data_IF_957564582396
#
_entry.id   IF_957564582396
#
_cell.length_a   1.000
_cell.length_b   1.000
_cell.length_c   1.000
_cell.angle_alpha   90.00
_cell.angle_beta   90.00
_cell.angle_gamma   90.00
#
_symmetry.space_group_name_H-M   'P 1'
#
loop_
_entity.id
_entity.type
_entity.pdbx_description
1 polymer ?
#
# COMPACT_ATOMS: atom_id res chain seq x y z
N UNK A 1 39.53 -10.49 2.10
CA UNK A 1 41.10 -10.63 2.63
C UNK A 1 41.75 -11.88 2.62
N UNK A 2 41.30 -13.04 2.43
CA UNK A 2 42.63 -14.56 2.22
C UNK A 2 43.20 -14.41 0.65
N UNK A 3 41.49 -14.25 0.06
CA UNK A 3 41.78 -14.54 -1.64
C UNK A 3 42.39 -13.27 -2.48
N UNK A 4 42.58 -11.81 -1.77
CA UNK A 4 43.07 -10.66 -1.70
C UNK A 4 44.75 -11.15 -1.62
N UNK A 5 45.29 -11.44 -0.40
CA UNK A 5 46.16 -12.04 0.12
C UNK A 5 47.22 -12.94 -0.92
N UNK A 6 45.77 -14.20 -1.52
CA UNK A 6 46.80 -15.24 -2.66
C UNK A 6 47.05 -13.80 -3.59
N UNK A 7 46.12 -13.28 -4.01
CA UNK A 7 46.27 -12.84 -5.60
C UNK A 7 47.54 -11.76 -4.95
N UNK A 8 47.98 -10.79 -4.22
CA UNK A 8 49.18 -10.25 -3.58
C UNK A 8 50.26 -10.89 -4.04
N UNK A 9 50.53 -12.18 -2.94
CA UNK A 9 51.45 -13.21 -3.32
C UNK A 9 51.75 -13.72 -4.76
N UNK A 10 50.85 -14.14 -5.45
CA UNK A 10 50.76 -14.71 -6.89
C UNK A 10 51.56 -12.87 -8.04
N UNK A 11 50.73 -12.04 -7.76
CA UNK A 11 51.23 -10.78 -8.06
C UNK A 11 53.14 -10.95 -8.32
N UNK A 12 53.26 -10.81 -7.01
CA UNK A 12 54.69 -10.39 -6.36
C UNK A 12 55.61 -11.24 -7.26
N UNK A 13 55.26 -13.00 -6.82
CA UNK A 13 56.03 -13.89 -7.42
C UNK A 13 56.37 -13.70 -8.99
N UNK A 14 55.16 -13.26 -9.64
CA UNK A 14 55.14 -13.15 -11.38
C UNK A 14 56.11 -11.66 -11.01
N UNK A 15 55.59 -10.35 -10.62
CA UNK A 15 56.84 -9.82 -10.90
C UNK A 15 58.27 -9.45 -10.53
N UNK A 16 58.54 -10.41 -9.79
CA UNK A 16 60.03 -11.10 -9.18
C UNK A 16 60.27 -11.75 -10.49
N UNK A 17 59.64 -12.95 -11.22
CA UNK A 17 60.20 -13.45 -12.39
C UNK A 17 60.64 -12.73 -13.51
N UNK A 18 59.60 -11.98 -13.86
CA UNK A 18 59.65 -10.45 -14.77
C UNK A 18 61.03 -9.99 -14.82
N UNK A 19 61.25 -9.51 -13.34
CA UNK A 19 62.05 -8.72 -13.22
C UNK A 19 63.72 -9.14 -13.53
N UNK A 20 63.68 -10.93 -13.70
CA UNK A 20 64.93 -11.25 -14.17
C UNK A 20 66.04 -11.02 -15.43
N UNK A 21 66.94 -10.37 -15.62
CA UNK A 21 67.14 -10.00 -17.17
C UNK A 21 67.86 -11.22 -17.84
N UNK A 22 68.08 -12.21 -16.70
CA UNK A 22 69.40 -13.51 -17.59
C UNK A 22 68.12 -14.08 -18.41
N UNK A 23 68.32 -14.72 -19.77
CA UNK A 23 66.84 -15.28 -20.22
C UNK A 23 67.03 -16.61 -20.29
N UNK A 24 68.47 -17.33 -19.51
CA UNK A 24 68.79 -18.35 -19.09
C UNK A 24 68.52 -18.70 -17.73
N UNK A 25 68.28 -17.46 -16.81
CA UNK A 25 67.56 -17.68 -15.36
C UNK A 25 66.20 -18.39 -15.38
N UNK A 26 65.67 -18.09 -16.07
CA UNK A 26 63.81 -18.58 -16.06
C UNK A 26 63.40 -18.95 -17.41
N UNK A 27 62.73 -20.19 -17.10
CA UNK A 27 61.96 -20.99 -18.20
C UNK A 27 60.57 -19.94 -18.63
N UNK A 28 60.24 -19.95 -19.85
CA UNK A 28 59.34 -19.92 -20.38
C UNK A 28 57.86 -20.12 -19.64
N UNK A 29 58.48 -21.26 -19.24
CA UNK A 29 57.26 -22.07 -18.60
C UNK A 29 56.66 -21.69 -17.50
N UNK A 30 58.07 -21.83 -16.81
CA UNK A 30 58.02 -21.12 -15.18
C UNK A 30 56.98 -19.46 -15.33
N UNK A 31 57.44 -18.75 -16.48
CA UNK A 31 56.18 -17.65 -16.42
C UNK A 31 55.15 -17.39 -16.71
N UNK A 32 54.63 -18.39 -17.55
CA UNK A 32 53.40 -19.15 -18.13
C UNK A 32 52.94 -19.54 -17.06
N UNK A 33 53.22 -20.39 -16.17
CA UNK A 33 52.62 -20.96 -14.91
C UNK A 33 52.43 -19.80 -14.22
N UNK A 34 53.14 -18.89 -13.79
CA UNK A 34 53.10 -17.81 -12.34
C UNK A 34 52.32 -16.66 -13.21
N UNK A 35 51.55 -16.33 -14.58
CA UNK A 35 50.67 -16.07 -15.11
C UNK A 35 49.63 -16.31 -14.56
N UNK A 36 49.10 -17.84 -15.10
CA UNK A 36 47.98 -18.94 -15.12
C UNK A 36 47.96 -18.37 -13.41
N UNK A 37 48.65 -18.58 -12.23
CA UNK A 37 48.53 -18.71 -11.43
C UNK A 37 47.61 -17.24 -10.70
N UNK A 38 48.15 -16.00 -11.34
CA UNK A 38 47.91 -14.73 -10.91
C UNK A 38 46.23 -14.81 -11.56
N UNK A 39 46.12 -15.49 -12.97
CA UNK A 39 44.52 -15.68 -13.22
C UNK A 39 43.94 -16.36 -12.34
N UNK A 40 44.11 -17.44 -11.82
CA UNK A 40 43.18 -18.23 -10.92
C UNK A 40 43.06 -17.28 -9.33
N UNK A 41 44.07 -16.82 -9.30
CA UNK A 41 43.78 -15.96 -7.65
C UNK A 41 42.84 -15.10 -8.19
N UNK A 42 42.99 -14.49 -9.33
CA UNK A 42 42.43 -13.69 -9.65
C UNK A 42 40.62 -13.46 -9.91
N UNK A 43 40.57 -14.96 -10.00
CA UNK A 43 38.90 -15.81 -10.46
C UNK A 43 38.82 -16.00 -9.16
N UNK A 44 39.45 -16.58 -8.53
CA UNK A 44 39.15 -17.04 -7.00
C UNK A 44 38.49 -15.75 -6.16
N UNK A 45 39.58 -14.37 -6.45
CA UNK A 45 38.76 -13.16 -5.65
C UNK A 45 37.35 -12.75 -6.04
N UNK A 46 37.11 -13.00 -7.36
CA UNK A 46 36.09 -12.39 -8.19
C UNK A 46 34.97 -13.78 -7.47
N UNK A 47 35.25 -14.89 -7.47
CA UNK A 47 34.34 -15.66 -6.76
C UNK A 47 33.91 -15.24 -5.86
N UNK A 48 34.96 -14.75 -4.55
CA UNK A 48 34.81 -14.73 -3.07
C UNK A 48 34.04 -13.29 -3.20
N UNK A 49 33.92 -12.45 -3.77
CA UNK A 49 33.52 -10.98 -4.33
C UNK A 49 31.76 -11.30 -4.74
N UNK A 50 31.50 -12.05 -5.45
CA UNK A 50 30.05 -12.67 -6.05
C UNK A 50 29.63 -12.95 -5.07
N UNK A 51 30.24 -14.31 -3.42
CA UNK A 51 29.48 -14.64 -2.58
C UNK A 51 29.65 -13.72 -1.44
N UNK A 52 29.91 -12.79 -1.59
CA UNK A 52 29.67 -11.85 -0.46
C UNK A 52 28.39 -11.34 -1.26
N UNK A 53 28.41 -10.38 -2.15
CA UNK A 53 27.31 -9.66 -2.74
C UNK A 53 25.77 -10.84 -2.69
N UNK A 54 26.38 -11.53 -2.91
CA UNK A 54 25.12 -12.74 -2.75
C UNK A 54 24.54 -12.73 -1.41
N UNK A 55 25.39 -12.88 -0.31
CA UNK A 55 25.38 -13.19 1.04
C UNK A 55 24.87 -11.54 1.82
N UNK A 56 25.36 -10.50 0.77
CA UNK A 56 24.46 -9.27 1.40
C UNK A 56 23.04 -9.07 1.28
N UNK A 57 22.91 -8.99 -0.27
CA UNK A 57 21.86 -9.31 -1.05
C UNK A 57 20.70 -9.75 0.12
N UNK A 58 21.01 -11.30 0.09
CA UNK A 58 20.17 -12.29 1.19
C UNK A 58 20.34 -11.74 2.26
N UNK A 59 20.88 -10.86 3.10
CA UNK A 59 20.93 -10.25 4.43
C UNK A 59 19.89 -8.76 4.21
N UNK A 60 19.82 -8.22 3.40
CA UNK A 60 19.28 -7.50 2.93
C UNK A 60 17.65 -7.78 2.80
N UNK A 61 17.58 -9.04 1.72
CA UNK A 61 16.02 -9.85 2.02
C UNK A 61 15.82 -10.24 3.28
N UNK A 62 16.65 -10.37 3.84
CA UNK A 62 15.93 -11.31 5.31
C UNK A 62 15.38 -10.01 5.92
N UNK A 63 16.05 -9.01 6.20
CA UNK A 63 15.79 -7.69 7.01
C UNK A 63 14.54 -7.03 6.50
N UNK A 64 14.08 -7.04 5.14
CA UNK A 64 12.87 -6.29 4.74
C UNK A 64 11.69 -7.09 5.14
N UNK A 65 11.93 -8.44 5.16
CA UNK A 65 11.15 -9.54 5.80
C UNK A 65 10.78 -9.10 7.08
N UNK A 66 11.67 -8.81 7.81
CA UNK A 66 11.57 -8.66 9.46
C UNK A 66 10.68 -7.68 9.58
N UNK A 67 11.23 -6.54 8.89
CA UNK A 67 10.53 -5.16 8.77
C UNK A 67 9.01 -5.17 8.55
N UNK A 68 8.63 -6.23 7.39
CA UNK A 68 7.09 -6.38 7.06
C UNK A 68 6.22 -6.70 8.14
N UNK A 69 6.92 -7.29 8.91
CA UNK A 69 6.53 -8.12 10.37
C UNK A 69 5.51 -7.39 11.33
N UNK A 70 6.23 -5.77 11.12
CA UNK A 70 5.82 -4.52 11.53
C UNK A 70 4.83 -3.85 10.88
N UNK A 71 3.38 -3.94 10.61
CA UNK A 71 2.40 -3.23 9.97
C UNK A 71 2.29 -1.85 10.39
N UNK A 72 2.40 -0.80 10.44
CA UNK A 72 2.47 0.40 10.25
C UNK A 72 0.78 1.08 9.95
N UNK A 73 0.88 1.60 10.50
CA UNK A 73 -0.53 3.09 9.50
C UNK A 73 0.06 3.88 8.64
N UNK A 74 0.03 4.09 7.20
CA UNK A 74 0.23 4.71 6.07
C UNK A 74 -0.07 6.32 6.27
N UNK A 75 -0.89 6.84 7.27
CA UNK A 75 -1.17 8.21 7.73
C UNK A 75 -1.59 7.84 9.51
N UNK A 76 -1.99 9.05 9.73
CA UNK A 76 -2.79 9.27 11.04
C UNK A 76 -4.23 9.38 11.12
N UNK A 77 -4.79 8.48 11.98
CA UNK A 77 -6.05 8.00 12.08
C UNK A 77 -6.94 7.56 13.41
N UNK A 78 -7.71 7.55 13.28
CA UNK A 78 -8.41 6.53 14.32
C UNK A 78 -9.00 5.38 14.27
N UNK A 79 -8.68 3.94 14.71
CA UNK A 79 -8.98 2.71 14.61
C UNK A 79 -10.41 2.57 14.60
N UNK A 80 -11.14 2.68 13.90
CA UNK A 80 -12.58 2.06 14.15
C UNK A 80 -12.83 0.60 14.01
N UNK A 81 -12.36 -0.58 14.02
CA UNK A 81 -12.64 -1.68 14.24
C UNK A 81 -11.47 -2.63 14.02
N UNK A 82 -11.35 -3.50 15.36
CA UNK A 82 -10.02 -4.46 15.20
C UNK A 82 -10.74 -5.99 15.49
N UNK A 83 -10.81 -6.64 13.99
CA UNK A 83 -10.83 -8.01 14.26
C UNK A 83 -9.53 -8.90 14.32
N UNK A 84 -8.73 -9.24 15.13
CA UNK A 84 -7.91 -9.52 15.27
C UNK A 84 -7.77 -9.55 16.94
N UNK A 85 -7.39 -10.62 17.51
CA UNK A 85 -6.24 -10.47 18.90
C UNK A 85 -4.72 -10.79 19.11
N UNK A 86 -3.89 -10.65 19.91
CA UNK A 86 -2.95 -10.97 20.12
C UNK A 86 -3.15 -12.42 20.39
N UNK A 87 -1.99 -12.92 19.97
CA UNK A 87 -1.80 -14.70 19.54
C UNK A 87 -2.47 -15.05 18.60
N UNK A 88 -3.49 -14.74 17.86
CA UNK A 88 -4.43 -15.17 16.54
C UNK A 88 -3.43 -15.25 15.49
N UNK A 89 -3.75 -15.71 14.55
CA UNK A 89 -3.30 -16.19 13.33
C UNK A 89 -3.43 -14.98 12.12
N UNK A 90 -2.39 -14.12 11.40
CA UNK A 90 -2.94 -13.43 10.70
C UNK A 90 -2.78 -13.67 9.67
N UNK A 91 -3.46 -14.15 8.80
CA UNK A 91 -3.56 -14.55 7.33
C UNK A 91 -3.13 -13.30 6.84
N UNK A 92 -2.40 -13.68 5.74
CA UNK A 92 -1.48 -13.20 4.36
C UNK A 92 -2.84 -12.50 3.43
N UNK A 93 -4.32 -13.11 3.34
CA UNK A 93 -5.01 -12.83 2.18
C UNK A 93 -6.80 -12.69 3.19
N UNK A 94 -6.29 -11.91 4.29
CA UNK A 94 -8.13 -12.36 5.10
C UNK A 94 -9.07 -11.86 3.78
N UNK A 95 -9.98 -12.85 4.51
CA UNK A 95 -11.67 -12.01 3.48
C UNK A 95 -11.84 -10.77 4.24
N UNK A 96 -11.85 -10.73 5.53
CA UNK A 96 -12.13 -9.22 6.16
C UNK A 96 -11.36 -8.68 6.75
N UNK A 97 -10.82 -7.24 6.63
CA UNK A 97 -9.81 -6.64 7.22
C UNK A 97 -9.31 -6.88 8.30
N UNK A 98 -8.25 -7.16 8.74
CA UNK A 98 -7.81 -7.29 10.27
C UNK A 98 -8.28 -6.17 11.47
N UNK A 99 -7.91 -4.85 10.83
CA UNK A 99 -7.98 -3.68 11.66
C UNK A 99 -8.09 -2.47 10.33
N UNK A 100 -9.59 -1.74 10.66
CA UNK A 100 -9.71 -0.61 9.83
C UNK A 100 -9.43 0.72 10.41
N UNK A 101 -8.61 1.96 10.01
CA UNK A 101 -8.33 3.19 9.99
C UNK A 101 -8.44 4.02 9.59
N UNK A 102 -9.37 5.08 9.88
CA UNK A 102 -9.89 5.82 9.16
C UNK A 102 -9.83 7.31 9.82
N UNK A 103 -10.00 8.30 9.35
CA UNK A 103 -10.15 9.96 9.48
C UNK A 103 -11.52 9.88 10.32
N UNK A 104 -11.67 10.40 11.62
CA UNK A 104 -13.11 10.63 11.56
C UNK A 104 -13.34 12.30 12.39
N UNK A 105 -12.48 13.12 11.48
CA UNK A 105 -12.74 14.88 12.06
C UNK A 105 -13.62 15.17 11.01
N UNK A 106 -13.40 14.79 9.82
CA UNK A 106 -14.71 14.83 8.42
C UNK A 106 -15.27 13.35 7.87
N UNK A 107 -16.56 13.57 8.46
CA UNK A 107 -16.99 12.30 7.28
C UNK A 107 -18.00 12.60 6.12
N UNK A 108 -17.70 11.40 5.52
CA UNK A 108 -18.00 11.25 4.64
C UNK A 108 -19.86 10.86 4.29
N UNK A 109 -20.82 11.42 4.10
CA UNK A 109 -22.07 10.85 3.81
C UNK A 109 -22.42 10.29 2.46
N UNK A 110 -22.24 9.36 2.51
CA UNK A 110 -23.36 8.73 0.63
C UNK A 110 -24.86 8.95 0.46
N UNK A 111 -25.10 9.47 -0.06
CA UNK A 111 -26.74 9.68 -0.10
C UNK A 111 -27.01 9.17 -1.76
N UNK A 112 -27.71 8.10 -1.43
CA UNK A 112 -28.18 7.59 -2.57
C UNK A 112 -29.78 8.22 -2.97
N UNK A 113 -30.02 8.67 -4.33
CA UNK A 113 -30.83 9.36 -4.98
C UNK A 113 -31.77 8.58 -6.39
N UNK A 114 -32.67 8.30 -5.74
CA UNK A 114 -33.40 7.52 -7.05
C UNK A 114 -33.01 8.23 -8.09
N UNK A 115 -33.12 7.47 -9.62
CA UNK A 115 -32.97 7.54 -10.56
C UNK A 115 -33.71 8.63 -10.98
N UNK A 116 -35.00 9.03 -10.66
CA UNK A 116 -36.02 9.77 -10.98
C UNK A 116 -36.15 11.21 -10.70
N UNK A 117 -35.16 11.31 -9.75
CA UNK A 117 -34.76 12.59 -9.09
C UNK A 117 -32.96 13.22 -9.48
N UNK A 118 -32.21 11.88 -9.97
CA UNK A 118 -31.03 12.05 -10.68
C UNK A 118 -30.68 13.52 -11.27
N UNK A 119 -31.74 13.69 -11.98
CA UNK A 119 -32.00 14.87 -13.31
C UNK A 119 -31.83 16.42 -12.21
N UNK A 120 -32.39 16.37 -10.90
CA UNK A 120 -32.64 17.63 -10.03
C UNK A 120 -31.09 17.98 -9.84
N UNK A 121 -30.42 16.96 -9.38
CA UNK A 121 -28.96 17.40 -8.42
C UNK A 121 -27.90 17.95 -9.44
N UNK A 122 -27.54 18.74 -8.49
CA UNK A 122 -26.73 19.60 -9.46
C UNK A 122 -25.38 19.80 -8.48
N UNK A 123 -23.78 20.06 -8.88
CA UNK A 123 -23.12 20.28 -8.33
C UNK A 123 -22.78 21.45 -7.36
N UNK A 124 -22.77 21.76 -6.09
CA UNK A 124 -22.80 22.61 -5.26
C UNK A 124 -23.86 22.94 -4.77
N UNK A 125 -24.54 22.04 -4.26
CA UNK A 125 -26.17 21.82 -3.92
C UNK A 125 -25.67 21.53 -2.51
N UNK A 126 -26.84 22.52 -1.96
CA UNK A 126 -26.43 22.05 -0.01
C UNK A 126 -27.37 21.40 0.39
N UNK A 127 -26.82 20.44 1.08
CA UNK A 127 -27.93 19.38 1.85
C UNK A 127 -27.62 19.08 3.36
N UNK A 128 -28.67 18.72 4.20
CA UNK A 128 -28.80 18.55 5.69
C UNK A 128 -28.75 17.16 5.77
N UNK A 129 -28.11 16.43 6.99
CA UNK A 129 -28.44 15.17 7.54
C UNK A 129 -29.18 15.02 8.53
N UNK A 130 -29.95 14.12 8.76
CA UNK A 130 -30.40 13.60 9.98
C UNK A 130 -30.00 12.88 10.57
N UNK A 131 -30.19 12.58 11.65
CA UNK A 131 -30.03 10.65 12.29
C UNK A 131 -31.22 10.24 11.73
N UNK A 132 -31.25 8.79 11.73
CA UNK A 132 -32.74 7.77 11.52
C UNK A 132 -33.17 8.17 12.94
N UNK A 133 -34.57 8.15 12.95
CA UNK A 133 -35.39 8.30 14.26
C UNK A 133 -34.99 9.51 15.37
N UNK A 134 -34.17 10.61 15.00
CA UNK A 134 -34.04 11.73 15.46
C UNK A 134 -34.23 13.11 14.57
N UNK A 135 -35.53 13.24 13.63
CA UNK A 135 -35.51 14.40 12.44
C UNK A 135 -35.40 15.73 13.14
N UNK A 136 -35.27 15.95 14.69
CA UNK A 136 -34.78 17.07 14.74
C UNK A 136 -33.70 17.41 14.92
N UNK A 137 -32.56 16.35 14.62
CA UNK A 137 -31.13 16.67 15.27
C UNK A 137 -30.27 16.62 13.63
N UNK A 138 -30.07 17.63 12.69
CA UNK A 138 -29.47 18.06 11.61
C UNK A 138 -28.73 18.51 11.59
N UNK A 139 -27.61 18.03 10.87
CA UNK A 139 -26.11 18.44 10.30
C UNK A 139 -26.09 18.91 9.10
N UNK A 140 -25.48 19.97 9.02
CA UNK A 140 -25.03 20.93 7.63
C UNK A 140 -24.15 19.39 6.71
N UNK A 141 -24.53 19.62 5.57
CA UNK A 141 -23.50 18.55 4.61
C UNK A 141 -23.06 19.89 3.46
N UNK A 142 -21.78 19.69 3.17
CA UNK A 142 -20.87 20.23 1.89
C UNK A 142 -20.86 19.00 1.07
N UNK A 143 -21.01 19.62 -0.25
CA UNK A 143 -21.11 19.02 -1.39
C UNK A 143 -19.88 18.27 -1.91
N UNK A 144 -19.46 17.18 -1.87
CA UNK A 144 -18.12 17.16 -2.29
C UNK A 144 -18.02 16.63 -4.08
N UNK A 145 -18.47 15.60 -4.29
CA UNK A 145 -19.46 15.39 -5.65
C UNK A 145 -20.54 14.00 -5.78
N UNK A 146 -20.94 14.61 -7.54
CA UNK A 146 -21.56 13.05 -7.51
C UNK A 146 -20.47 12.30 -8.54
N UNK A 147 -21.31 10.65 -8.03
CA UNK A 147 -20.67 9.51 -8.99
C UNK A 147 -21.40 9.17 -10.11
N UNK A 148 -20.97 9.48 -11.02
CA UNK A 148 -21.71 9.89 -12.30
C UNK A 148 -22.02 8.06 -12.85
N UNK A 149 -22.70 7.15 -12.19
CA UNK A 149 -22.60 5.89 -11.80
C UNK A 149 -23.81 5.09 -11.54
N UNK A 150 -25.14 5.14 -12.23
CA UNK A 150 -26.01 4.59 -11.35
C UNK A 150 -25.96 2.96 -11.09
N UNK A 151 -26.27 2.87 -9.80
CA UNK A 151 -26.54 1.42 -9.48
C UNK A 151 -27.61 0.92 -8.97
N UNK A 152 -27.71 -0.75 -8.87
CA UNK A 152 -29.07 -0.94 -8.25
C UNK A 152 -29.19 -0.68 -6.55
N UNK A 153 -30.13 0.03 -6.06
CA UNK A 153 -30.56 0.18 -4.86
C UNK A 153 -30.19 -1.02 -3.76
N UNK A 154 -29.25 -1.25 -3.10
CA UNK A 154 -29.10 -2.07 -2.02
C UNK A 154 -29.94 -1.91 -0.65
N UNK A 155 -30.86 -3.36 -0.58
CA UNK A 155 -31.90 -3.67 0.52
C UNK A 155 -31.18 -3.54 1.65
N UNK A 156 -31.21 -2.75 2.74
CA UNK A 156 -30.94 -3.18 3.91
C UNK A 156 -31.05 -4.93 4.64
N UNK A 157 -32.16 -5.26 4.58
CA UNK A 157 -32.56 -6.22 4.79
C UNK A 157 -31.85 -7.77 4.30
N UNK A 158 -30.75 -7.59 3.51
CA UNK A 158 -29.48 -8.81 3.82
C UNK A 158 -30.07 -9.81 3.07
N UNK A 159 -31.38 -9.73 2.37
CA UNK A 159 -32.14 -11.10 1.43
C UNK A 159 -31.61 -10.77 -0.05
N UNK A 160 -30.97 -11.19 -0.76
CA UNK A 160 -29.88 -11.43 -1.91
C UNK A 160 -30.94 -11.22 -3.13
N UNK A 161 -32.34 -12.04 -2.25
CA UNK A 161 -33.12 -12.33 -3.61
C UNK A 161 -34.47 -11.76 -3.62
N UNK A 162 -34.28 -10.48 -3.13
CA UNK A 162 -35.17 -9.05 -3.50
C UNK A 162 -34.62 -8.07 -4.86
N UNK A 163 -35.30 -8.49 -5.92
CA UNK A 163 -35.22 -7.61 -6.83
C UNK A 163 -35.76 -5.96 -6.50
N UNK A 164 -34.90 -5.10 -5.87
CA UNK A 164 -35.36 -4.07 -5.65
C UNK A 164 -35.02 -3.41 -7.05
N UNK A 165 -35.64 -2.91 -8.09
CA UNK A 165 -36.13 -2.92 -9.37
C UNK A 165 -35.58 -1.41 -9.44
N UNK A 166 -35.16 -0.83 -8.25
CA UNK A 166 -35.12 1.30 -8.13
C UNK A 166 -33.31 1.21 -8.43
N UNK A 167 -32.87 2.01 -9.24
CA UNK A 167 -31.43 2.49 -9.48
C UNK A 167 -31.44 3.76 -8.70
N UNK A 168 -30.20 3.79 -7.94
CA UNK A 168 -29.72 5.03 -7.06
C UNK A 168 -28.63 5.63 -7.62
N UNK A 169 -28.57 7.24 -8.06
CA UNK A 169 -27.01 7.96 -8.31
C UNK A 169 -26.40 8.21 -6.78
N UNK A 170 -25.44 7.77 -6.97
CA UNK A 170 -24.45 8.35 -5.30
C UNK A 170 -24.20 9.73 -5.42
N UNK A 171 -24.54 10.18 -4.31
CA UNK A 171 -23.87 11.55 -4.40
C UNK A 171 -23.08 12.26 -2.86
N UNK A 172 -21.95 12.15 -2.96
CA UNK A 172 -21.04 12.32 -1.91
C UNK A 172 -21.05 13.78 -1.12
N UNK A 173 -21.44 13.98 0.25
CA UNK A 173 -20.94 14.92 1.27
C UNK A 173 -20.08 15.04 1.80
N UNK A 174 -19.68 15.72 2.50
CA UNK A 174 -18.68 16.24 3.72
C UNK A 174 -19.58 16.22 4.84
N UNK A 175 -18.83 16.20 6.29
CA UNK A 175 -19.56 17.40 7.53
C UNK A 175 -18.52 16.80 8.28
N UNK A 176 -18.28 17.97 9.19
CA UNK A 176 -17.60 17.65 10.18
C UNK A 176 -18.15 16.97 11.67
N UNK A 177 -17.45 16.43 12.20
CA UNK A 177 -17.87 15.24 12.82
C UNK A 177 -18.29 16.32 14.21
N UNK A 178 -20.06 15.99 14.73
CA UNK A 178 -20.65 16.83 15.26
C UNK A 178 -19.83 16.18 16.93
N UNK A 179 -19.88 17.27 18.21
CA UNK A 179 -19.33 16.95 19.65
C UNK A 179 -20.70 16.17 20.08
N UNK A 180 -22.09 16.77 19.43
CA UNK A 180 -22.75 15.89 20.47
C UNK A 180 -23.76 15.72 19.56
N UNK A 181 -25.10 14.70 19.10
CA UNK A 181 -24.83 13.52 19.57
C UNK A 181 -23.64 13.18 19.28
N UNK A 182 -22.75 11.91 19.39
CA UNK A 182 -22.24 11.18 18.58
C UNK A 182 -22.61 10.89 17.25
N UNK A 183 -21.93 11.00 16.42
CA UNK A 183 -22.09 9.81 14.66
C UNK A 183 -20.90 9.21 14.82
N UNK A 184 -21.18 8.16 14.19
CA UNK A 184 -20.52 6.55 14.01
C UNK A 184 -20.33 6.51 12.42
N UNK A 185 -19.10 6.24 12.53
CA UNK A 185 -19.21 5.26 10.54
C UNK A 185 -19.67 4.31 10.41
N UNK A 186 -20.56 4.07 9.38
CA UNK A 186 -21.08 3.22 8.90
C UNK A 186 -22.95 3.35 9.37
N UNK A 187 -22.74 4.40 10.48
CA UNK A 187 -24.39 4.89 10.67
C UNK A 187 -25.04 5.33 9.47
N UNK A 188 -26.50 4.74 9.52
CA UNK A 188 -27.46 5.15 8.93
C UNK A 188 -28.00 6.83 8.66
N UNK A 189 -28.08 7.79 7.80
CA UNK A 189 -28.99 9.11 8.34
C UNK A 189 -29.54 9.02 7.27
N UNK A 190 -30.53 9.79 7.57
CA UNK A 190 -31.74 10.60 6.47
C UNK A 190 -31.03 12.07 5.78
N UNK A 191 -31.15 12.10 4.49
CA UNK A 191 -30.42 13.09 3.68
C UNK A 191 -31.40 14.14 3.32
N UNK A 192 -31.51 15.38 2.93
CA UNK A 192 -32.03 16.27 2.32
C UNK A 192 -31.17 16.94 1.82
N UNK A 193 -32.03 17.08 0.31
CA UNK A 193 -30.90 17.74 -0.86
C UNK A 193 -31.54 19.26 -1.38
N UNK A 194 -31.38 20.36 -1.04
CA UNK A 194 -32.04 21.38 -1.50
C UNK A 194 -32.08 21.49 -3.08
N UNK A 195 -33.09 20.94 -3.93
CA UNK A 195 -32.87 20.97 -5.04
C UNK A 195 -34.18 21.75 -6.08
N UNK A 196 -33.90 22.66 -6.68
CA UNK A 196 -34.69 23.18 -7.90
C UNK A 196 -35.93 22.14 -8.13
N UNK A 197 -37.48 22.83 -7.71
CA UNK A 197 -38.44 22.59 -8.22
C UNK A 197 -38.46 21.93 -10.08
N UNK A 198 -38.61 21.09 -10.43
CA UNK A 198 -39.16 20.51 -11.77
C UNK A 198 -40.26 21.69 -12.51
N UNK A 199 -39.86 22.14 -12.95
CA UNK A 199 -41.11 23.05 -13.80
C UNK A 199 -41.19 22.36 -15.13
N UNK A 200 -42.74 21.30 -14.69
CA UNK A 200 -43.24 20.60 -16.03
C UNK A 200 -43.12 21.79 -17.54
N UNK A 201 -43.12 20.88 -18.71
CA UNK A 201 -42.65 21.85 -19.75
C UNK A 201 -44.08 21.50 -20.06
#
# INVERSE_FOLDING_TARGET
>A
AVAESQLAKTRSQLTRLEAVNDPRAVSLEDLQNARIDVDVANAKLQSACAELNAAESDLARIQLLIDRLTVKSPRDGTVLQVNIRAGEYAATSPKDPLMIIGDTERLQVRADVDEQNARRIAPGQVGRASLKGEPDVTFPLEFVRVEPYVIPKMSLTGASTERVDTRVLQVIFSMKKPASPPVYVGQQVDVFIDAPEISEP
#
